data_IF_163523360182
#
_entry.id   IF_163523360182
#
_cell.length_a   1.000
_cell.length_b   1.000
_cell.length_c   1.000
_cell.angle_alpha   90.00
_cell.angle_beta   90.00
_cell.angle_gamma   90.00
#
_symmetry.space_group_name_H-M   'P 1'
#
loop_
_entity.id
_entity.type
_entity.pdbx_description
1 polymer ?
#
# COMPACT_ATOMS: atom_id res chain seq x y z
N UNK A 1 -22.00 -1.20 8.74
CA UNK A 1 -20.45 -2.00 8.79
C UNK A 1 -20.59 -3.39 7.87
N UNK A 2 -21.65 -4.22 8.30
CA UNK A 2 -21.79 -5.13 7.25
C UNK A 2 -22.30 -5.09 5.94
N UNK A 3 -22.87 -4.21 5.34
CA UNK A 3 -23.12 -3.69 4.19
C UNK A 3 -21.86 -3.58 3.85
N UNK A 4 -20.62 -2.79 4.38
CA UNK A 4 -19.33 -2.93 3.56
C UNK A 4 -18.38 -4.19 3.23
N UNK A 5 -18.33 -4.70 4.43
CA UNK A 5 -17.72 -6.11 3.72
C UNK A 5 -18.45 -6.61 3.24
N UNK A 6 -19.83 -6.74 2.56
CA UNK A 6 -20.51 -7.02 2.01
C UNK A 6 -20.30 -6.38 0.14
N UNK A 7 -20.04 -5.46 0.19
CA UNK A 7 -19.50 -4.86 -1.28
C UNK A 7 -18.15 -5.03 -1.13
N UNK A 8 -17.56 -5.15 -0.17
CA UNK A 8 -15.82 -5.83 -0.41
C UNK A 8 -15.76 -6.94 -1.23
N UNK A 9 -16.47 -8.18 -0.20
CA UNK A 9 -16.61 -9.32 -0.75
C UNK A 9 -17.18 -9.49 -2.12
N UNK A 10 -18.55 -8.58 -2.29
CA UNK A 10 -19.18 -8.88 -3.66
C UNK A 10 -18.36 -8.20 -4.75
N UNK A 11 -17.21 -6.85 -4.31
CA UNK A 11 -15.88 -6.76 -5.42
C UNK A 11 -15.24 -7.50 -5.88
N UNK A 12 -14.34 -8.49 -4.60
CA UNK A 12 -13.23 -9.49 -4.55
C UNK A 12 -14.10 -10.89 -5.50
N UNK A 13 -15.05 -10.82 -5.38
CA UNK A 13 -15.43 -12.21 -6.21
C UNK A 13 -16.23 -11.91 -7.45
N UNK A 14 -16.51 -10.55 -7.76
CA UNK A 14 -16.63 -9.87 -9.22
C UNK A 14 -14.99 -9.67 -9.98
N UNK A 15 -13.88 -9.35 -9.25
CA UNK A 15 -12.68 -9.50 -9.94
C UNK A 15 -12.29 -10.71 -10.11
N UNK A 16 -11.96 -11.78 -9.55
CA UNK A 16 -12.15 -12.74 -9.59
C UNK A 16 -12.71 -13.36 -11.10
N UNK A 17 -14.21 -13.24 -10.99
CA UNK A 17 -14.59 -13.88 -12.80
C UNK A 17 -14.53 -13.19 -13.83
N UNK A 18 -13.48 -11.76 -13.55
CA UNK A 18 -13.19 -11.27 -14.81
C UNK A 18 -11.98 -11.20 -14.80
N UNK A 19 -10.63 -11.99 -13.73
CA UNK A 19 -9.75 -12.31 -14.04
C UNK A 19 -9.57 -13.62 -15.08
N UNK A 20 -10.28 -14.12 -15.46
CA UNK A 20 -10.32 -15.21 -16.32
C UNK A 20 -9.79 -15.11 -17.79
N UNK A 21 -10.65 -14.28 -18.18
CA UNK A 21 -9.78 -13.08 -19.60
C UNK A 21 -8.63 -12.72 -19.24
N UNK A 22 -8.00 -13.77 -20.42
CA UNK A 22 -6.44 -12.85 -20.57
C UNK A 22 -6.54 -11.35 -21.00
N UNK A 23 -7.42 -10.31 -20.44
CA UNK A 23 -7.50 -8.88 -20.53
C UNK A 23 -5.90 -8.05 -19.93
N UNK A 24 -5.01 -8.41 -21.17
CA UNK A 24 -3.66 -7.68 -21.48
C UNK A 24 -3.74 -6.33 -20.79
N UNK A 25 -5.12 -5.61 -20.62
CA UNK A 25 -5.58 -4.13 -20.82
C UNK A 25 -6.06 -3.94 -19.20
N UNK A 26 -6.28 -4.71 -18.39
CA UNK A 26 -6.58 -4.52 -17.18
C UNK A 26 -5.67 -4.10 -16.43
N UNK A 27 -4.46 -4.02 -16.29
CA UNK A 27 -3.41 -3.49 -15.67
C UNK A 27 -3.30 -1.55 -16.18
N UNK A 28 -3.90 -1.22 -17.27
CA UNK A 28 -3.80 0.00 -18.30
C UNK A 28 -5.02 0.67 -17.73
N UNK A 29 -6.46 -0.14 -17.32
CA UNK A 29 -7.88 0.71 -16.84
C UNK A 29 -7.44 0.91 -15.24
N UNK A 30 -7.08 0.00 -14.85
CA UNK A 30 -6.40 0.53 -13.22
C UNK A 30 -5.70 1.41 -12.46
N UNK A 31 -4.35 1.73 -13.94
CA UNK A 31 -3.58 2.11 -13.10
C UNK A 31 -4.15 4.42 -14.02
N UNK A 32 -5.14 4.08 -15.43
CA UNK A 32 -6.22 5.08 -15.36
C UNK A 32 -6.93 5.48 -14.18
N UNK A 33 -7.52 4.68 -13.71
CA UNK A 33 -8.33 4.97 -12.91
C UNK A 33 -7.60 5.69 -11.13
N UNK A 34 -6.24 4.73 -10.98
CA UNK A 34 -5.54 5.53 -10.31
C UNK A 34 -5.11 7.09 -10.46
N UNK A 35 -4.43 7.45 -11.85
CA UNK A 35 -4.65 8.59 -12.18
C UNK A 35 -5.42 9.61 -11.96
N UNK A 36 -6.67 8.78 -12.30
CA UNK A 36 -7.33 10.30 -11.80
C UNK A 36 -7.85 10.43 -10.65
N UNK A 37 -7.57 9.49 -9.87
CA UNK A 37 -7.71 9.44 -8.34
C UNK A 37 -7.12 10.22 -7.62
N UNK A 38 -5.60 10.45 -7.78
CA UNK A 38 -4.48 10.97 -7.47
C UNK A 38 -5.05 11.98 -8.09
N UNK A 39 -5.07 12.28 -9.18
CA UNK A 39 -5.43 13.79 -9.45
C UNK A 39 -5.98 14.44 -8.98
N UNK A 40 -8.03 13.95 -8.75
CA UNK A 40 -8.57 14.50 -7.80
C UNK A 40 -8.11 14.64 -6.30
N UNK A 41 -7.47 13.79 -6.03
CA UNK A 41 -7.01 14.08 -4.78
C UNK A 41 -6.23 14.89 -4.39
N UNK A 42 -5.27 15.32 -5.36
CA UNK A 42 -4.21 15.96 -5.50
C UNK A 42 -4.94 17.50 -5.51
N UNK A 43 -6.37 17.60 -6.45
CA UNK A 43 -7.22 19.43 -6.62
C UNK A 43 -7.82 19.29 -5.10
N UNK A 44 -8.35 18.48 -4.51
CA UNK A 44 -9.03 18.55 -3.27
C UNK A 44 -8.22 18.85 -2.07
N UNK A 45 -6.99 18.23 -2.02
CA UNK A 45 -5.72 18.73 -0.96
C UNK A 45 -5.24 19.92 -1.32
N UNK A 46 -4.99 20.49 -2.77
CA UNK A 46 -4.51 22.30 -3.30
C UNK A 46 -5.18 22.85 -2.84
N UNK A 47 -6.43 22.51 -3.17
CA UNK A 47 -7.97 23.98 -2.69
C UNK A 47 -8.22 24.40 -1.65
N UNK A 48 -7.65 23.64 -0.39
CA UNK A 48 -8.18 23.68 0.93
C UNK A 48 -6.90 24.02 1.64
N UNK A 49 -6.93 25.40 1.88
CA UNK A 49 -5.70 26.29 2.55
C UNK A 49 -5.79 25.89 4.14
N UNK A 50 -6.81 25.43 4.68
CA UNK A 50 -6.63 24.00 6.06
C UNK A 50 -5.81 23.30 5.99
N UNK A 51 -5.76 22.37 5.12
CA UNK A 51 -4.88 21.11 4.60
C UNK A 51 -3.51 21.63 4.44
N UNK A 52 -3.61 22.70 3.13
CA UNK A 52 -2.31 22.98 2.96
C UNK A 52 -1.45 23.64 4.23
N UNK A 53 -1.40 24.39 5.47
CA UNK A 53 -1.09 24.83 6.62
C UNK A 53 -1.12 23.80 7.92
N UNK A 54 -1.54 22.62 7.50
CA UNK A 54 -1.94 21.41 8.24
C UNK A 54 -0.34 20.62 7.66
N UNK A 55 -0.09 20.76 6.03
CA UNK A 55 0.91 19.71 5.67
C UNK A 55 2.06 20.46 5.79
N UNK A 56 2.16 21.38 6.10
CA UNK A 56 3.35 22.11 6.29
C UNK A 56 4.12 22.09 7.96
N UNK A 57 3.00 21.60 8.75
CA UNK A 57 3.35 21.45 10.32
C UNK A 57 3.20 19.73 10.27
N UNK A 58 2.65 19.16 10.22
CA UNK A 58 2.16 17.18 10.42
C UNK A 58 3.13 17.02 9.37
N UNK A 59 3.31 17.07 7.82
CA UNK A 59 4.39 17.10 6.97
C UNK A 59 5.49 16.74 7.36
N UNK A 60 6.07 17.53 8.73
CA UNK A 60 7.33 17.35 8.85
C UNK A 60 7.62 15.90 9.66
N UNK A 61 6.52 15.68 10.51
CA UNK A 61 6.70 14.78 11.59
C UNK A 61 5.78 13.41 10.96
N UNK A 62 5.25 13.50 10.31
CA UNK A 62 4.61 12.11 9.30
C UNK A 62 5.76 12.07 8.07
N UNK A 63 6.99 12.68 8.35
CA UNK A 63 7.82 12.53 7.38
C UNK A 63 8.67 11.61 7.86
N UNK A 64 8.89 11.98 9.56
CA UNK A 64 10.14 11.57 10.21
C UNK A 64 9.60 10.30 10.76
N UNK A 65 8.31 9.94 10.68
CA UNK A 65 7.77 8.47 10.89
C UNK A 65 7.69 7.60 10.07
N UNK A 66 7.58 8.03 8.66
CA UNK A 66 7.74 7.47 7.53
C UNK A 66 8.52 6.69 7.43
N UNK A 67 10.02 7.65 7.79
CA UNK A 67 11.04 7.37 7.11
C UNK A 67 11.42 6.44 8.28
N UNK A 68 11.17 6.11 9.89
CA UNK A 68 11.37 5.74 10.92
C UNK A 68 10.70 4.47 10.56
N UNK A 69 9.40 4.42 10.08
CA UNK A 69 8.79 3.67 9.88
C UNK A 69 8.95 2.25 8.72
N UNK A 70 9.34 2.54 7.99
CA UNK A 70 10.50 2.17 6.71
C UNK A 70 11.26 1.67 6.49
N UNK A 71 12.27 2.45 7.37
CA UNK A 71 13.38 1.76 7.97
C UNK A 71 13.66 0.47 8.60
N UNK A 72 12.67 0.76 10.04
CA UNK A 72 12.50 -0.20 11.01
C UNK A 72 12.24 -1.36 10.30
N UNK A 73 10.77 -1.06 9.36
CA UNK A 73 10.28 -2.60 8.74
C UNK A 73 11.14 -3.26 7.78
N UNK A 74 12.09 -2.16 6.73
CA UNK A 74 13.26 -3.20 6.27
C UNK A 74 14.26 -3.63 6.97
N UNK A 75 14.43 -2.71 8.49
CA UNK A 75 15.62 -3.39 9.69
C UNK A 75 15.42 -4.85 9.64
N UNK A 76 14.30 -4.97 10.38
CA UNK A 76 12.76 -6.07 10.62
C UNK A 76 13.23 -7.01 10.20
N UNK A 77 12.98 -6.94 8.60
CA UNK A 77 13.00 -8.02 7.80
C UNK A 77 14.11 -8.50 7.44
N UNK A 78 15.54 -7.49 7.38
CA UNK A 78 16.71 -8.34 7.08
C UNK A 78 16.98 -9.40 8.42
N UNK A 79 16.89 -8.45 9.68
CA UNK A 79 17.08 -9.47 11.19
C UNK A 79 16.08 -10.69 10.83
N UNK A 80 15.20 -10.38 10.38
CA UNK A 80 14.41 -11.94 10.10
C UNK A 80 15.12 -12.60 8.96
N UNK A 81 15.20 -12.69 8.21
CA UNK A 81 16.26 -13.39 7.04
C UNK A 81 17.37 -13.41 7.64
N UNK A 82 17.87 -12.63 8.28
CA UNK A 82 19.37 -13.11 8.91
C UNK A 82 19.38 -14.19 9.92
N UNK A 83 18.41 -14.12 10.94
CA UNK A 83 17.79 -15.32 11.97
C UNK A 83 17.50 -16.54 11.11
N UNK A 84 16.65 -16.56 9.84
CA UNK A 84 15.85 -17.55 9.45
C UNK A 84 17.04 -18.31 8.74
N UNK A 85 18.06 -17.47 8.17
CA UNK A 85 19.00 -17.86 7.20
C UNK A 85 20.59 -18.53 8.18
N UNK A 86 20.66 -18.35 9.64
CA UNK A 86 21.04 -18.57 10.55
C UNK A 86 20.77 -19.64 11.42
N UNK A 87 19.48 -20.01 10.90
CA UNK A 87 18.46 -21.11 12.05
C UNK A 87 18.81 -22.54 10.48
N UNK A 88 18.53 -22.13 9.52
CA UNK A 88 18.43 -23.35 8.47
C UNK A 88 19.94 -23.99 8.33
N UNK A 89 20.72 -23.33 8.91
CA UNK A 89 22.69 -23.43 8.70
C UNK A 89 22.61 -24.88 9.49
N UNK A 90 21.80 -24.49 10.92
CA UNK A 90 22.31 -25.63 12.14
C UNK A 90 21.47 -26.91 12.11
N UNK A 91 20.33 -26.98 11.24
CA UNK A 91 19.68 -27.90 10.47
C UNK A 91 20.34 -29.27 9.49
N UNK A 92 21.31 -28.54 8.61
CA UNK A 92 22.20 -29.50 7.55
C UNK A 92 23.26 -29.98 8.10
N UNK A 93 23.56 -29.90 9.30
CA UNK A 93 24.96 -30.69 9.60
C UNK A 93 24.23 -31.36 10.99
N UNK A 94 22.82 -32.33 11.03
CA UNK A 94 22.93 -33.14 11.57
C UNK A 94 22.19 -34.29 11.02
#
# INVERSE_FOLDING_TARGET
>A
MLIVFGIIIAGFITGLLIRQQQLKHMPQLITMVIWVLLFLLGLDVGSNPQVIDQIGTLGWSAFILFFFSVTGSIGAAYLLQHFIKMNNRKRQSR
#
